data_IF_930829231706
#
_entry.id   IF_930829231706
#
_cell.length_a   1.000
_cell.length_b   1.000
_cell.length_c   1.000
_cell.angle_alpha   90.00
_cell.angle_beta   90.00
_cell.angle_gamma   90.00
#
_symmetry.space_group_name_H-M   'P 1'
#
loop_
_entity.id
_entity.type
_entity.pdbx_description
1 polymer ?
#
# COMPACT_ATOMS: atom_id res chain seq x y z
N UNK A 1 24.15 18.92 -25.58
CA UNK A 1 23.84 17.44 -25.31
C UNK A 1 22.61 17.22 -25.03
N UNK A 2 21.49 17.62 -25.73
CA UNK A 2 20.40 17.57 -25.03
C UNK A 2 19.25 16.32 -25.42
N UNK A 3 19.49 15.76 -23.64
CA UNK A 3 18.44 14.54 -23.56
C UNK A 3 17.41 15.03 -23.53
N UNK A 4 16.46 14.25 -24.82
CA UNK A 4 15.01 14.26 -24.47
C UNK A 4 14.60 13.42 -23.66
N UNK A 5 13.69 14.73 -22.50
CA UNK A 5 12.98 13.68 -21.57
C UNK A 5 11.77 13.74 -21.70
N UNK A 6 11.58 12.86 -22.61
CA UNK A 6 10.48 11.96 -23.06
C UNK A 6 10.30 10.90 -22.64
N UNK A 7 10.40 10.23 -21.40
CA UNK A 7 10.26 8.77 -20.60
C UNK A 7 8.46 9.03 -20.42
N UNK A 8 7.68 7.98 -21.19
CA UNK A 8 6.51 8.08 -20.65
C UNK A 8 6.48 7.52 -19.32
N UNK A 9 6.38 8.57 -18.16
CA UNK A 9 5.97 7.85 -16.85
C UNK A 9 4.64 7.06 -17.12
N UNK A 10 5.02 5.71 -16.08
CA UNK A 10 4.21 4.95 -16.60
C UNK A 10 2.76 5.71 -15.69
N UNK A 11 1.76 5.63 -15.89
CA UNK A 11 0.58 6.33 -15.61
C UNK A 11 1.12 6.39 -14.03
N UNK A 12 0.96 7.53 -13.43
CA UNK A 12 1.68 7.91 -11.98
C UNK A 12 0.09 7.63 -11.14
N UNK A 13 0.03 6.36 -10.43
CA UNK A 13 -1.34 6.65 -9.99
C UNK A 13 -1.04 7.64 -8.86
N UNK A 14 -2.03 8.81 -9.32
CA UNK A 14 -1.94 9.70 -8.56
C UNK A 14 -2.59 9.51 -7.10
N UNK A 15 -1.78 9.46 -6.08
CA UNK A 15 -2.27 9.68 -4.49
C UNK A 15 -3.34 10.48 -4.40
N UNK A 16 -4.74 9.72 -3.59
CA UNK A 16 -5.94 10.18 -3.74
C UNK A 16 -5.84 11.68 -2.81
N UNK A 17 -6.00 12.17 -3.23
CA UNK A 17 -5.74 13.81 -2.49
C UNK A 17 -6.02 13.31 -0.72
N UNK A 18 -5.03 13.92 -0.12
CA UNK A 18 -4.90 13.71 1.45
C UNK A 18 -6.08 14.34 1.63
N UNK A 19 -6.96 15.58 1.16
CA UNK A 19 -8.31 16.18 2.17
C UNK A 19 -9.26 15.55 2.02
N UNK A 20 -8.95 14.21 1.24
CA UNK A 20 -10.19 12.95 1.55
C UNK A 20 -10.31 12.04 2.28
N UNK A 21 -11.41 12.16 3.18
CA UNK A 21 -11.76 11.21 4.41
C UNK A 21 -11.16 9.69 3.48
N UNK A 22 -10.64 9.15 4.97
CA UNK A 22 -10.33 7.65 4.44
C UNK A 22 -11.13 6.62 3.83
N UNK A 23 -10.72 5.73 3.39
CA UNK A 23 -12.51 4.85 2.79
C UNK A 23 -12.91 3.84 3.83
N UNK A 24 -14.21 4.00 4.26
CA UNK A 24 -14.64 3.30 5.24
C UNK A 24 -14.53 1.62 4.74
N UNK A 25 -14.23 0.67 5.99
CA UNK A 25 -14.31 -0.75 5.32
C UNK A 25 -15.98 -1.14 4.85
N UNK A 26 -15.65 -2.09 3.50
CA UNK A 26 -16.74 -2.69 3.76
C UNK A 26 -17.80 -3.39 4.82
N UNK A 27 -18.60 -2.96 4.76
CA UNK A 27 -19.81 -3.64 5.77
C UNK A 27 -20.36 -4.65 5.10
N UNK A 28 -20.20 -5.98 5.76
CA UNK A 28 -20.79 -6.87 4.80
C UNK A 28 -22.43 -6.81 5.15
N UNK A 29 -23.30 -6.14 4.53
CA UNK A 29 -24.55 -6.26 4.39
C UNK A 29 -24.85 -7.38 3.89
N UNK A 30 -25.22 -8.86 4.91
CA UNK A 30 -26.03 -9.53 4.67
C UNK A 30 -27.39 -9.52 3.66
N UNK A 31 -27.22 -9.82 2.36
CA UNK A 31 -28.49 -10.01 1.55
C UNK A 31 -29.82 -10.42 2.38
N UNK A 32 -30.46 -9.17 2.23
CA UNK A 32 -31.99 -9.51 2.96
C UNK A 32 -32.79 -10.49 2.04
N UNK A 33 -33.19 -11.77 2.18
CA UNK A 33 -33.82 -12.41 1.44
C UNK A 33 -35.26 -12.21 1.18
N UNK A 34 -35.01 -12.27 -0.39
CA UNK A 34 -36.29 -11.51 -1.48
C UNK A 34 -36.07 -9.72 -1.54
N UNK A 35 -34.67 -9.30 -1.05
CA UNK A 35 -34.58 -7.94 -1.70
C UNK A 35 -34.30 -7.72 -3.10
N UNK A 36 -34.62 -6.21 -3.12
CA UNK A 36 -33.60 -6.13 -4.85
C UNK A 36 -32.32 -5.71 -3.83
N UNK A 37 -31.33 -6.08 -5.15
CA UNK A 37 -29.38 -5.63 -4.85
C UNK A 37 -29.40 -4.48 -4.45
N UNK A 38 -28.53 -4.37 -3.55
CA UNK A 38 -28.34 -2.49 -3.06
C UNK A 38 -27.89 -2.07 -4.04
N UNK A 39 -28.57 -0.86 -4.18
CA UNK A 39 -28.16 0.05 -5.18
C UNK A 39 -27.21 1.34 -4.39
N UNK A 40 -26.05 1.03 -5.09
CA UNK A 40 -24.74 1.39 -4.38
C UNK A 40 -25.06 2.74 -5.25
N UNK A 41 -24.57 3.98 -4.74
CA UNK A 41 -24.78 5.00 -4.45
C UNK A 41 -22.86 5.95 -6.00
N UNK A 42 -23.06 6.49 -6.75
CA UNK A 42 -21.48 6.53 -7.12
C UNK A 42 -20.50 6.73 -6.54
N UNK A 43 -21.01 7.18 -5.38
CA UNK A 43 -20.05 7.82 -4.21
C UNK A 43 -19.37 6.49 -3.70
N UNK A 44 -20.25 5.71 -2.99
CA UNK A 44 -19.84 4.28 -2.79
C UNK A 44 -19.21 3.65 -3.19
N UNK A 45 -19.73 3.40 -5.02
CA UNK A 45 -18.45 2.87 -5.75
C UNK A 45 -16.75 3.57 -5.60
N UNK A 46 -17.32 5.08 -5.68
CA UNK A 46 -15.83 5.35 -5.76
C UNK A 46 -14.90 4.77 -4.40
N UNK A 47 -15.94 4.78 -3.14
CA UNK A 47 -15.13 4.36 -2.03
C UNK A 47 -14.56 2.82 -1.56
N UNK A 48 -15.22 2.25 -2.34
CA UNK A 48 -15.12 0.66 -2.32
C UNK A 48 -13.61 0.22 -3.38
N UNK A 49 -13.74 1.15 -4.70
CA UNK A 49 -12.97 1.41 -5.81
C UNK A 49 -11.52 1.67 -4.74
N UNK A 50 -11.66 2.93 -3.92
CA UNK A 50 -10.28 3.43 -3.27
C UNK A 50 -9.94 2.56 -2.26
N UNK A 51 -11.00 1.89 -1.49
CA UNK A 51 -10.49 1.08 -0.75
C UNK A 51 -9.74 -0.27 -1.10
N UNK A 52 -10.22 -1.04 -2.11
CA UNK A 52 -9.57 -2.04 -2.54
C UNK A 52 -8.26 -1.53 -3.21
N UNK A 53 -7.76 -0.69 -3.90
CA UNK A 53 -6.58 0.01 -4.60
C UNK A 53 -6.18 0.26 -3.22
N UNK A 54 -6.26 1.11 -2.29
CA UNK A 54 -5.19 0.80 -1.43
C UNK A 54 -4.72 -0.52 -0.46
N UNK A 55 -5.92 -1.27 0.02
CA UNK A 55 -5.55 -2.58 0.44
C UNK A 55 -4.71 -3.33 -0.29
N UNK A 56 -4.34 -3.21 -2.29
CA UNK A 56 -3.74 -4.13 -2.28
C UNK A 56 -2.30 -3.28 -2.62
N UNK A 57 -2.35 -2.50 -2.39
CA UNK A 57 -1.13 -1.34 -2.38
C UNK A 57 -0.36 -1.80 -1.56
N UNK A 58 -1.06 -1.74 -0.21
CA UNK A 58 -0.64 -1.96 0.38
C UNK A 58 0.20 -3.14 1.20
N UNK A 59 -0.38 -4.29 0.75
CA UNK A 59 0.00 -5.82 0.59
C UNK A 59 1.14 -5.60 -0.14
N UNK A 60 0.93 -5.44 -1.31
CA UNK A 60 2.26 -4.97 -1.81
C UNK A 60 3.53 -4.85 -1.41
N UNK A 61 3.40 -3.66 -0.47
CA UNK A 61 4.74 -3.29 0.30
C UNK A 61 5.38 -4.47 1.27
N UNK A 62 4.55 -5.35 1.28
CA UNK A 62 4.96 -6.40 1.80
C UNK A 62 6.64 -7.66 1.17
N UNK A 63 6.40 -7.37 0.08
CA UNK A 63 7.34 -7.55 -0.85
C UNK A 63 8.87 -6.61 -1.33
N UNK A 64 9.99 -7.25 -0.57
CA UNK A 64 11.11 -6.79 -0.88
C UNK A 64 11.43 -6.53 -2.17
N UNK A 65 11.16 -7.45 -3.25
CA UNK A 65 11.86 -6.19 -4.19
C UNK A 65 10.79 -5.26 -4.69
N UNK A 66 9.57 -5.41 -4.70
CA UNK A 66 8.80 -4.41 -5.03
C UNK A 66 9.35 -2.80 -4.13
N UNK A 67 9.71 -3.02 -3.03
CA UNK A 67 10.38 -2.18 -2.29
C UNK A 67 11.13 -1.56 -2.70
N UNK A 68 12.15 -2.39 -3.30
CA UNK A 68 13.52 -1.89 -4.05
C UNK A 68 13.36 -1.12 -5.26
N UNK A 69 12.04 -1.93 -5.92
CA UNK A 69 11.45 -0.99 -7.67
C UNK A 69 11.30 0.03 -6.96
N UNK A 70 10.34 0.35 -6.39
CA UNK A 70 10.30 1.73 -5.55
C UNK A 70 11.19 2.63 -5.50
N UNK A 71 12.18 2.48 -4.59
CA UNK A 71 13.37 3.23 -4.53
C UNK A 71 14.25 3.14 -5.78
N UNK A 72 14.19 2.18 -6.47
CA UNK A 72 15.38 2.57 -7.57
C UNK A 72 14.35 3.40 -8.82
N UNK A 73 13.01 3.74 -8.72
CA UNK A 73 12.07 4.55 -9.38
C UNK A 73 11.77 6.14 -8.59
N UNK A 74 12.75 6.33 -7.36
CA UNK A 74 12.82 7.57 -6.67
C UNK A 74 11.93 7.71 -6.03
N UNK A 75 10.71 7.02 -5.63
CA UNK A 75 9.41 7.42 -5.28
C UNK A 75 9.26 7.40 -3.88
N UNK A 76 10.71 7.14 -3.13
CA UNK A 76 10.99 7.55 -1.35
C UNK A 76 11.61 8.91 -1.94
N UNK A 77 11.85 9.61 -2.34
CA UNK A 77 12.38 11.01 -2.67
C UNK A 77 11.14 12.33 -3.19
N UNK A 78 10.10 11.61 -3.14
CA UNK A 78 9.11 12.33 -3.64
C UNK A 78 8.09 12.63 -1.75
N UNK A 79 7.94 13.75 -1.92
CA UNK A 79 7.40 14.26 -0.37
C UNK A 79 5.61 13.78 -0.58
N UNK A 80 5.25 13.79 -2.24
CA UNK A 80 3.72 13.56 -1.71
C UNK A 80 3.49 12.02 -1.47
N UNK A 81 4.68 10.87 -1.99
CA UNK A 81 4.43 10.07 -2.10
C UNK A 81 4.62 9.71 -0.44
N UNK A 82 6.04 10.11 0.02
CA UNK A 82 6.23 10.06 1.24
C UNK A 82 4.92 10.01 2.40
N UNK A 83 4.20 11.37 2.43
CA UNK A 83 3.01 11.79 3.00
C UNK A 83 1.98 10.59 2.83
N UNK A 84 1.88 10.08 1.15
CA UNK A 84 0.99 8.78 1.35
C UNK A 84 1.30 7.69 1.69
N UNK A 85 2.50 7.35 1.87
CA UNK A 85 3.12 6.71 2.93
C UNK A 85 2.44 6.07 4.49
N UNK A 86 2.66 7.73 4.67
CA UNK A 86 1.90 8.36 6.29
C UNK A 86 0.50 8.49 6.52
N UNK A 87 -0.18 8.58 5.29
CA UNK A 87 -1.76 8.30 5.45
C UNK A 87 -2.36 7.09 5.37
N UNK A 88 -1.27 5.76 4.94
CA UNK A 88 -1.41 4.27 4.90
C UNK A 88 -1.86 3.95 6.02
N UNK A 89 -0.83 4.53 7.57
CA UNK A 89 -1.02 4.11 8.85
C UNK A 89 -2.18 3.26 8.98
N UNK A 90 -3.28 3.68 8.55
CA UNK A 90 -4.91 3.86 9.05
C UNK A 90 -5.05 2.32 9.28
N UNK A 91 -4.46 1.80 8.20
CA UNK A 91 -4.59 0.06 8.12
C UNK A 91 -3.94 -0.71 9.29
N UNK A 92 -2.92 -0.22 9.62
CA UNK A 92 -3.11 -0.55 11.39
C UNK A 92 -4.18 -1.04 12.36
N UNK A 93 -5.14 0.31 12.16
CA UNK A 93 -6.31 0.11 13.06
C UNK A 93 -7.21 -1.38 12.80
N UNK A 94 -7.52 -2.09 14.02
CA UNK A 94 -8.36 -2.91 14.46
C UNK A 94 -9.69 -3.18 13.10
N UNK A 95 -10.05 -2.06 12.93
CA UNK A 95 -11.19 -2.06 11.55
C UNK A 95 -10.35 -2.78 10.24
N UNK A 96 -9.44 -2.30 9.91
CA UNK A 96 -8.53 -2.83 8.90
C UNK A 96 -7.73 -3.61 8.11
N UNK A 97 -6.81 -3.97 9.82
CA UNK A 97 -6.21 -4.84 9.66
C UNK A 97 -6.99 -6.49 9.55
N UNK A 98 -8.28 -6.49 9.73
CA UNK A 98 -8.57 -7.68 9.43
C UNK A 98 -8.60 -8.49 8.22
N UNK A 99 -8.81 -7.36 6.80
CA UNK A 99 -8.27 -7.60 5.68
C UNK A 99 -7.33 -7.61 5.02
N UNK A 100 -6.18 -7.59 5.63
CA UNK A 100 -4.47 -7.88 5.66
C UNK A 100 -4.43 -9.47 5.50
N UNK A 101 -3.55 -9.91 4.61
CA UNK A 101 -3.29 -11.36 4.43
C UNK A 101 -2.21 -11.37 4.73
N UNK A 102 -1.52 -10.77 4.62
CA UNK A 102 0.12 -10.83 5.10
C UNK A 102 0.73 -9.31 5.63
N UNK A 103 0.57 -9.71 7.03
CA UNK A 103 1.04 -8.43 8.16
C UNK A 103 2.06 -7.83 8.36
N UNK A 104 2.99 -8.80 7.66
CA UNK A 104 4.40 -8.20 7.05
C UNK A 104 4.58 -6.97 6.31
N UNK A 105 3.38 -6.76 5.65
CA UNK A 105 3.34 -5.42 5.29
C UNK A 105 3.54 -4.14 6.14
N UNK A 106 2.50 -4.65 6.75
CA UNK A 106 2.44 -3.43 7.96
C UNK A 106 3.48 -3.15 8.85
N UNK A 107 4.23 -4.11 8.87
CA UNK A 107 5.78 -3.88 9.97
C UNK A 107 6.51 -3.37 8.70
N UNK A 108 6.70 -3.12 7.45
CA UNK A 108 7.47 -2.39 6.34
C UNK A 108 6.65 -1.45 5.95
N UNK A 109 5.32 -0.86 6.01
CA UNK A 109 5.08 0.24 5.87
C UNK A 109 5.45 1.19 7.16
N UNK A 110 5.54 0.32 8.25
CA UNK A 110 6.22 1.12 9.70
C UNK A 110 7.50 1.01 9.31
N UNK A 111 7.93 0.81 9.07
CA UNK A 111 10.08 1.00 8.28
C UNK A 111 9.93 2.06 7.48
N UNK A 112 8.91 2.21 6.82
CA UNK A 112 9.27 2.87 5.62
C UNK A 112 8.82 4.57 6.28
N UNK A 113 8.11 4.55 6.93
CA UNK A 113 8.38 6.13 8.07
C UNK A 113 9.32 6.55 8.11
N UNK A 114 10.10 5.92 8.36
CA UNK A 114 11.76 6.50 8.51
C UNK A 114 12.72 6.32 7.61
N UNK A 115 13.39 7.90 7.87
CA UNK A 115 13.81 8.16 6.33
C UNK A 115 15.62 7.56 6.01
N UNK A 116 15.88 6.82 7.26
CA UNK A 116 17.01 6.03 7.03
C UNK A 116 16.58 4.82 6.21
N UNK A 117 15.19 4.38 6.59
CA UNK A 117 15.21 2.94 5.66
C UNK A 117 14.98 3.26 4.71
N UNK A 118 14.11 4.24 4.17
CA UNK A 118 13.74 4.40 2.57
C UNK A 118 15.31 4.68 2.17
N UNK A 119 16.61 5.13 2.74
CA UNK A 119 17.27 5.31 1.93
C UNK A 119 18.45 3.63 1.61
N UNK A 120 17.72 3.00 2.84
CA UNK A 120 18.72 1.59 2.85
C UNK A 120 18.07 1.04 1.44
N UNK A 121 16.79 1.11 1.65
CA UNK A 121 16.02 0.37 0.52
C UNK A 121 16.45 0.27 -0.60
N UNK A 122 17.29 1.62 -1.24
CA UNK A 122 17.91 1.50 -2.83
C UNK A 122 19.14 0.78 -3.03
N UNK A 123 19.55 0.35 -1.74
CA UNK A 123 20.84 0.05 -1.44
C UNK A 123 20.32 -1.53 -1.69
N UNK A 124 20.72 -2.45 -2.53
CA UNK A 124 20.25 -3.96 -3.30
C UNK A 124 20.68 -4.51 -2.41
N UNK A 125 22.02 -4.77 -0.96
CA UNK A 125 22.33 -5.45 -0.21
C UNK A 125 20.74 -5.34 0.79
N UNK A 126 20.28 -4.02 0.82
CA UNK A 126 19.12 -3.94 1.75
C UNK A 126 17.94 -5.24 1.49
N UNK A 127 17.60 -4.81 0.06
CA UNK A 127 16.29 -6.00 0.01
C UNK A 127 16.81 -7.88 -0.01
N UNK A 128 17.89 -7.97 -0.08
CA UNK A 128 17.97 -9.48 0.20
C UNK A 128 17.96 -9.50 1.78
N UNK A 129 18.63 -9.04 2.79
CA UNK A 129 18.28 -8.85 4.03
C UNK A 129 16.50 -9.03 4.34
N UNK A 130 16.18 -8.37 3.27
CA UNK A 130 14.58 -8.14 3.81
C UNK A 130 13.85 -9.22 3.66
N UNK A 131 13.86 -9.94 2.25
CA UNK A 131 13.42 -11.06 1.81
C UNK A 131 13.69 -12.41 3.08
N UNK A 132 15.47 -12.53 3.35
CA UNK A 132 15.66 -13.40 4.01
C UNK A 132 14.65 -13.47 5.43
N UNK A 133 14.51 -11.88 5.93
CA UNK A 133 13.51 -11.92 7.24
C UNK A 133 11.98 -12.03 7.30
N UNK A 134 11.59 -12.22 5.74
CA UNK A 134 10.26 -12.36 5.21
C UNK A 134 10.12 -13.81 5.30
N UNK A 135 10.85 -14.84 4.98
CA UNK A 135 10.95 -15.82 5.04
C UNK A 135 11.36 -16.07 6.56
N UNK A 136 11.98 -15.72 7.31
CA UNK A 136 11.87 -16.30 8.61
C UNK A 136 10.60 -15.74 9.35
N UNK A 137 9.99 -14.76 9.29
CA UNK A 137 8.94 -14.41 9.74
C UNK A 137 7.75 -15.48 9.04
N UNK A 138 7.29 -15.50 8.12
CA UNK A 138 6.63 -16.68 7.26
C UNK A 138 6.43 -18.28 8.15
N UNK A 139 8.06 -18.76 8.27
CA UNK A 139 7.90 -19.91 8.85
C UNK A 139 7.55 -20.03 10.56
N UNK A 140 7.65 -19.09 11.04
CA UNK A 140 6.95 -19.08 12.36
C UNK A 140 5.73 -18.43 12.26
N UNK A 141 4.75 -17.99 11.22
CA UNK A 141 3.15 -17.25 11.23
C UNK A 141 2.91 -18.94 10.79
N UNK A 142 4.00 -20.02 9.97
CA UNK A 142 2.87 -20.81 9.89
C UNK A 142 2.50 -22.29 10.56
N UNK A 143 3.02 -21.81 12.12
CA UNK A 143 2.78 -23.18 12.91
C UNK A 143 1.23 -22.94 13.41
#
# INVERSE_FOLDING_TARGET
MQYPANSPHPAAVTPPSMASPRPAPPTAVAPLPGGTPPVYSDADEKQRIRFQIELEFVQCLGNPNYLHFLAQRGYFRDAKFVNYLSYLQYWQRPAYVRFIKYPLCLHFLELLQHESFRREVVNGACAKFLDDQSLLHWQHDTR
#
